data_IF_254137436894
#
_entry.id   IF_254137436894
#
_cell.length_a   1.000
_cell.length_b   1.000
_cell.length_c   1.000
_cell.angle_alpha   90.00
_cell.angle_beta   90.00
_cell.angle_gamma   90.00
#
_symmetry.space_group_name_H-M   'P 1'
#
loop_
_entity.id
_entity.type
_entity.pdbx_description
1 polymer ?
#
# COMPACT_ATOMS: atom_id res chain seq x y z
N UNK A 1 10.01 -6.81 16.79
CA UNK A 1 9.11 -5.63 16.60
C UNK A 1 8.93 -5.66 15.18
N UNK A 2 7.72 -5.56 14.65
CA UNK A 2 7.44 -5.25 13.82
C UNK A 2 7.33 -3.84 12.86
N UNK A 3 7.55 -3.97 11.61
CA UNK A 3 7.97 -2.28 11.05
C UNK A 3 7.30 -2.28 9.66
N UNK A 4 6.46 -0.96 9.28
CA UNK A 4 5.86 -1.00 7.88
C UNK A 4 6.49 0.43 7.89
N UNK A 5 7.01 0.97 7.06
CA UNK A 5 7.64 1.93 5.99
C UNK A 5 7.44 2.41 4.21
N UNK A 6 6.36 3.06 4.48
CA UNK A 6 6.00 3.34 3.04
C UNK A 6 7.21 4.37 2.15
N UNK A 7 7.89 3.50 1.48
CA UNK A 7 9.47 4.19 1.17
C UNK A 7 9.33 5.23 0.36
N UNK A 8 7.99 5.13 -0.36
CA UNK A 8 7.33 5.96 -1.67
C UNK A 8 5.57 5.93 -1.51
N UNK A 9 5.26 7.21 -1.67
CA UNK A 9 3.89 7.10 -1.70
C UNK A 9 2.99 8.02 -2.51
N UNK A 10 1.94 7.50 -3.23
CA UNK A 10 1.85 8.33 -4.43
C UNK A 10 1.50 7.92 -6.17
N UNK A 11 1.02 8.92 -6.82
CA UNK A 11 1.05 8.30 -8.54
C UNK A 11 2.16 8.64 -9.10
N UNK A 12 3.72 8.68 -8.51
CA UNK A 12 4.57 8.92 -9.11
C UNK A 12 5.41 7.74 -8.81
N UNK A 13 5.41 6.84 -7.85
CA UNK A 13 5.76 5.48 -7.33
C UNK A 13 5.36 4.89 -5.94
N UNK A 14 5.21 3.77 -5.93
CA UNK A 14 4.74 3.25 -4.63
C UNK A 14 5.47 2.20 -4.25
N UNK A 15 6.11 2.12 -2.94
CA UNK A 15 7.11 0.73 -2.51
C UNK A 15 6.93 0.77 -1.06
N UNK A 16 6.45 -0.23 -0.72
CA UNK A 16 6.16 -0.50 0.99
C UNK A 16 7.20 -1.37 1.66
N UNK A 17 7.98 -1.09 2.47
CA UNK A 17 8.58 -2.35 3.41
C UNK A 17 8.09 -2.32 3.93
N UNK A 18 7.96 -4.14 4.57
CA UNK A 18 7.49 -4.34 6.01
C UNK A 18 8.45 -5.39 6.62
N UNK A 19 8.79 -4.86 7.80
CA UNK A 19 9.74 -6.06 8.26
C UNK A 19 9.90 -6.47 9.58
N UNK A 20 9.72 -7.93 9.79
CA UNK A 20 9.69 -8.44 11.08
C UNK A 20 10.66 -8.76 11.63
N UNK A 21 11.02 -10.40 12.75
CA UNK A 21 12.00 -10.24 13.66
C UNK A 21 13.02 -11.32 12.15
N UNK A 22 12.44 -11.85 11.36
CA UNK A 22 13.55 -13.08 10.71
C UNK A 22 13.63 -12.68 9.44
N UNK A 23 12.74 -11.57 8.61
CA UNK A 23 13.28 -11.48 7.09
C UNK A 23 11.92 -10.45 6.73
N UNK A 24 11.59 -9.82 5.82
CA UNK A 24 11.27 -8.81 5.24
C UNK A 24 10.49 -9.26 3.85
N UNK A 25 9.66 -8.80 3.59
CA UNK A 25 8.42 -8.13 2.54
C UNK A 25 8.89 -6.66 1.55
N UNK A 26 8.82 -6.65 0.63
CA UNK A 26 8.46 -5.46 -0.09
C UNK A 26 7.20 -5.15 -1.54
N UNK A 27 6.15 -4.44 -0.83
CA UNK A 27 4.99 -4.28 -1.15
C UNK A 27 5.17 -3.14 -2.37
N UNK A 28 5.36 -3.73 -3.87
CA UNK A 28 5.35 -2.65 -4.74
C UNK A 28 6.86 -1.85 -5.17
N UNK A 29 7.35 -1.74 -6.07
CA UNK A 29 8.71 -1.39 -6.93
C UNK A 29 8.58 -0.16 -7.61
N UNK A 30 7.64 0.95 -7.61
CA UNK A 30 6.90 1.94 -7.91
C UNK A 30 8.21 2.86 -8.43
N UNK A 31 9.47 2.80 -7.69
CA UNK A 31 10.10 4.00 -7.80
C UNK A 31 11.48 2.62 -8.85
N UNK A 32 12.51 3.45 -9.02
CA UNK A 32 13.73 2.87 -10.08
C UNK A 32 14.33 2.01 -9.10
N UNK A 33 14.72 1.09 -8.88
CA UNK A 33 15.49 0.09 -8.57
C UNK A 33 16.66 0.79 -7.20
N UNK A 34 17.66 1.74 -7.86
CA UNK A 34 18.47 2.46 -7.27
C UNK A 34 17.51 3.26 -5.92
N UNK A 35 16.40 4.17 -6.24
CA UNK A 35 15.86 5.36 -5.90
C UNK A 35 14.96 4.13 -4.15
N UNK A 36 14.48 3.07 -4.72
CA UNK A 36 14.26 2.24 -3.58
C UNK A 36 14.87 1.31 -2.76
N UNK A 37 16.44 0.98 -3.25
CA UNK A 37 17.11 0.57 -2.65
C UNK A 37 17.91 1.77 -1.81
N UNK A 38 18.12 2.71 -2.08
CA UNK A 38 19.00 4.19 -0.95
C UNK A 38 17.79 4.36 -0.33
N UNK A 39 16.64 4.34 -0.57
CA UNK A 39 15.54 4.78 0.38
C UNK A 39 15.04 3.77 1.56
N UNK A 40 15.74 1.82 1.24
CA UNK A 40 15.83 1.00 2.20
C UNK A 40 16.96 0.71 3.05
N UNK A 41 17.94 1.28 2.31
CA UNK A 41 19.10 1.76 3.27
C UNK A 41 18.92 3.05 4.74
N UNK A 42 18.36 3.96 3.21
CA UNK A 42 17.87 5.19 4.93
C UNK A 42 17.23 4.64 5.71
N UNK A 43 16.56 4.12 5.38
CA UNK A 43 15.61 3.68 6.77
C UNK A 43 16.36 2.63 7.56
N UNK A 44 17.45 1.83 7.08
CA UNK A 44 17.93 0.84 7.81
C UNK A 44 17.76 -0.73 7.32
N UNK A 45 16.86 -0.57 6.19
CA UNK A 45 16.31 -2.15 6.30
C UNK A 45 17.89 -2.63 4.99
N UNK A 46 17.26 -4.11 4.92
CA UNK A 46 19.08 -4.66 4.03
C UNK A 46 18.06 -5.57 2.86
N UNK A 47 18.56 -5.06 1.65
CA UNK A 47 17.65 -6.09 0.96
C UNK A 47 18.39 -7.42 0.46
N UNK A 48 19.08 -7.82 1.29
CA UNK A 48 19.34 -9.60 1.36
C UNK A 48 18.16 -10.42 2.47
N UNK A 49 18.10 -9.43 3.48
CA UNK A 49 16.61 -10.09 4.09
C UNK A 49 15.25 -10.23 3.32
N UNK A 50 15.16 -9.58 2.44
CA UNK A 50 13.54 -8.90 1.61
C UNK A 50 13.46 -10.90 1.06
N UNK A 51 12.43 -11.30 1.70
CA UNK A 51 11.89 -12.42 1.00
C UNK A 51 11.09 -12.99 -0.05
N UNK A 52 10.38 -11.82 0.07
CA UNK A 52 9.61 -11.69 -1.19
C UNK A 52 9.33 -10.09 -1.63
N UNK A 53 8.95 -10.27 -2.75
CA UNK A 53 8.29 -8.60 -3.23
C UNK A 53 6.74 -9.09 -3.84
N UNK A 54 5.67 -8.67 -3.70
CA UNK A 54 4.44 -8.51 -3.51
C UNK A 54 4.45 -7.65 -4.35
N UNK A 55 3.78 -7.92 -5.33
CA UNK A 55 2.83 -6.55 -6.50
C UNK A 55 1.03 -6.65 -6.45
N UNK A 56 0.80 -5.38 -6.00
CA UNK A 56 -0.65 -5.49 -5.87
C UNK A 56 -1.12 -5.20 -7.10
N UNK A 57 -1.16 -4.93 -8.51
CA UNK A 57 -0.96 -4.67 -9.62
C UNK A 57 -0.21 -4.45 -10.35
N UNK A 58 -0.40 -4.44 -11.79
CA UNK A 58 0.70 -3.79 -13.19
C UNK A 58 1.07 -2.57 -13.16
N UNK A 59 0.40 -1.46 -12.88
CA UNK A 59 0.36 -0.32 -13.57
C UNK A 59 2.13 0.00 -12.82
N UNK A 60 2.77 1.19 -13.83
CA UNK A 60 3.94 1.57 -14.07
C UNK A 60 4.73 2.06 -12.84
N UNK A 61 3.32 2.94 -11.48
CA UNK A 61 3.51 3.41 -10.15
C UNK A 61 3.90 2.44 -9.69
N UNK A 62 3.53 0.86 -9.77
CA UNK A 62 4.17 0.14 -8.75
C UNK A 62 4.85 -1.08 -9.14
N UNK A 63 5.26 -0.99 -10.60
CA UNK A 63 6.45 -2.00 -11.00
C UNK A 63 7.80 -1.11 -11.83
N UNK A 64 7.80 -0.08 -11.68
CA UNK A 64 8.48 0.73 -12.74
C UNK A 64 9.90 0.18 -12.29
N UNK A 65 10.52 -0.39 -11.04
CA UNK A 65 11.81 -0.97 -11.39
C UNK A 65 11.60 -1.85 -10.30
N UNK A 66 10.32 -2.90 -11.12
CA UNK A 66 10.20 -4.74 -10.52
C UNK A 66 11.68 -5.54 -10.97
N UNK A 67 11.90 -5.07 -12.33
CA UNK A 67 12.82 -6.15 -13.01
C UNK A 67 14.48 -5.84 -12.61
N UNK A 68 14.73 -4.47 -12.59
CA UNK A 68 16.52 -4.47 -11.98
C UNK A 68 16.19 -4.55 -10.55
N UNK A 69 15.02 -4.31 -9.50
CA UNK A 69 15.09 -4.74 -7.91
C UNK A 69 15.02 -6.01 -7.90
N UNK A 70 14.83 -7.14 -8.83
CA UNK A 70 14.43 -8.82 -8.99
C UNK A 70 16.25 -9.18 -9.24
N UNK A 71 16.80 -8.67 -10.12
CA UNK A 71 18.00 -8.63 -11.05
C UNK A 71 19.18 -8.92 -9.52
N UNK A 72 19.05 -7.74 -8.57
CA UNK A 72 19.51 -7.36 -7.22
C UNK A 72 19.05 -8.57 -6.43
N UNK A 73 18.01 -8.56 -5.91
CA UNK A 73 17.27 -9.16 -4.72
C UNK A 73 17.11 -10.99 -4.92
N UNK A 74 17.80 -11.76 -5.68
CA UNK A 74 17.52 -12.73 -6.26
C UNK A 74 17.33 -13.49 -5.30
N UNK A 75 17.37 -13.69 -3.95
CA UNK A 75 16.55 -14.41 -3.13
C UNK A 75 14.93 -14.05 -2.99
N UNK A 76 14.87 -13.02 -3.37
CA UNK A 76 13.11 -12.79 -3.19
C UNK A 76 12.56 -13.39 -4.09
N UNK A 77 11.06 -13.87 -3.48
CA UNK A 77 10.04 -14.25 -4.19
C UNK A 77 9.49 -13.17 -4.85
N UNK A 78 8.77 -13.18 -6.24
CA UNK A 78 7.49 -12.90 -6.49
C UNK A 78 6.50 -13.14 -6.37
N UNK A 79 5.65 -12.57 -5.70
CA UNK A 79 4.02 -13.01 -5.17
C UNK A 79 2.85 -11.96 -5.84
N UNK A 80 1.94 -12.44 -7.02
CA UNK A 80 0.96 -11.72 -7.10
C UNK A 80 -0.70 -12.39 -7.34
N UNK A 81 -1.41 -11.75 -7.44
CA UNK A 81 -2.54 -12.47 -8.53
C UNK A 81 -2.02 -13.10 -9.71
N UNK A 82 -2.85 -14.07 -10.06
CA UNK A 82 -2.75 -15.13 -11.29
C UNK A 82 -2.82 -13.40 -12.68
N UNK A 83 -3.27 -13.20 -12.38
CA UNK A 83 -3.98 -12.30 -13.68
C UNK A 83 -2.54 -10.88 -13.71
N UNK A 84 -2.19 -10.65 -12.63
CA UNK A 84 -1.32 -9.48 -12.45
C UNK A 84 0.29 -10.05 -12.94
N UNK A 85 0.37 -11.10 -12.43
CA UNK A 85 1.96 -11.85 -13.06
C UNK A 85 1.85 -12.08 -14.52
N UNK A 86 0.23 -12.90 -14.76
CA UNK A 86 0.30 -12.86 -16.68
C UNK A 86 0.84 -11.60 -17.12
N UNK A 87 0.03 -10.50 -16.74
CA UNK A 87 0.43 -9.30 -17.57
C UNK A 87 1.79 -8.88 -17.04
N UNK A 88 2.60 -9.03 -15.81
CA UNK A 88 4.21 -8.58 -15.98
C UNK A 88 4.60 -9.46 -16.82
N UNK A 89 4.63 -10.63 -17.04
CA UNK A 89 5.43 -11.20 -17.61
C UNK A 89 5.48 -11.39 -19.46
N UNK A 90 3.84 -10.62 -19.55
CA UNK A 90 3.75 -10.49 -21.16
C UNK A 90 4.52 -8.89 -20.90
N UNK A 91 4.40 -8.22 -20.21
CA UNK A 91 5.28 -6.60 -20.51
C UNK A 91 6.68 -6.79 -20.34
N UNK A 92 7.30 -8.15 -19.74
CA UNK A 92 8.75 -8.51 -19.81
C UNK A 92 9.43 -8.20 -18.64
N UNK A 93 8.41 -7.96 -17.19
CA UNK A 93 8.85 -7.23 -15.88
C UNK A 93 9.57 -8.82 -15.27
N UNK A 94 9.59 -9.24 -15.44
CA UNK A 94 10.09 -11.04 -14.53
C UNK A 94 11.68 -11.31 -14.80
N UNK A 95 12.66 -11.10 -14.40
CA UNK A 95 13.38 -11.62 -14.46
C UNK A 95 13.32 -13.70 -14.83
N UNK A 96 13.97 -13.94 -15.53
CA UNK A 96 13.94 -15.55 -15.77
C UNK A 96 14.28 -16.70 -14.53
N UNK A 97 14.99 -15.58 -13.78
CA UNK A 97 15.65 -16.65 -12.44
C UNK A 97 14.50 -16.47 -10.95
N UNK A 98 13.74 -15.41 -11.54
CA UNK A 98 12.82 -15.57 -10.49
C UNK A 98 11.97 -15.99 -9.71
N UNK A 99 11.74 -17.04 -9.35
CA UNK A 99 10.64 -17.51 -8.52
C UNK A 99 9.41 -16.69 -8.52
N UNK A 100 8.22 -17.10 -9.20
CA UNK A 100 7.11 -16.64 -9.03
C UNK A 100 5.93 -17.59 -8.46
N UNK A 101 5.08 -16.98 -7.61
CA UNK A 101 4.02 -17.20 -7.03
C UNK A 101 2.70 -16.49 -7.16
N UNK A 102 2.01 -17.82 -8.02
CA UNK A 102 0.68 -16.99 -7.69
C UNK A 102 -0.35 -17.10 -6.82
N UNK A 103 -0.61 -16.05 -5.65
CA UNK A 103 -1.58 -16.51 -4.11
C UNK A 103 -3.42 -16.19 -4.50
N UNK A 104 -3.52 -17.44 -3.78
CA UNK A 104 -4.80 -17.13 -4.09
C UNK A 104 -5.72 -17.01 -2.83
N UNK A 105 -6.79 -17.97 -2.54
CA UNK A 105 -6.84 -17.59 -1.32
C UNK A 105 -6.30 -18.16 -0.01
N UNK A 106 -5.38 -18.58 -0.18
CA UNK A 106 -4.38 -19.50 1.17
C UNK A 106 -3.57 -18.37 1.76
N UNK A 107 -3.02 -18.10 3.18
CA UNK A 107 -2.16 -17.27 3.36
C UNK A 107 -0.72 -18.18 2.78
N UNK A 108 0.11 -17.57 2.32
CA UNK A 108 1.83 -17.78 1.85
C UNK A 108 2.71 -17.21 3.06
N UNK A 109 3.57 -17.78 3.06
CA UNK A 109 4.82 -17.44 4.20
C UNK A 109 6.06 -17.17 3.42
N UNK A 110 6.49 -15.83 3.83
CA UNK A 110 8.13 -15.30 3.76
C UNK A 110 8.63 -14.71 4.49
N UNK A 111 9.93 -15.32 4.63
CA UNK A 111 10.55 -14.80 5.84
C UNK A 111 9.89 -14.69 7.48
N UNK A 112 9.14 -15.45 7.32
CA UNK A 112 8.43 -15.59 8.64
C UNK A 112 7.23 -14.91 8.48
N UNK A 113 6.65 -14.09 7.54
CA UNK A 113 5.80 -13.30 7.60
C UNK A 113 4.36 -14.10 6.78
N UNK A 114 3.60 -14.08 7.33
CA UNK A 114 2.65 -14.59 7.15
C UNK A 114 1.77 -13.63 5.61
N UNK A 115 1.48 -13.77 4.49
CA UNK A 115 1.17 -12.66 3.56
C UNK A 115 -0.38 -13.80 2.63
N UNK A 116 -1.18 -12.72 2.74
CA UNK A 116 -2.71 -12.99 2.24
C UNK A 116 -3.00 -11.68 1.10
N UNK A 117 -4.08 -11.97 0.60
CA UNK A 117 -4.51 -10.82 -0.24
C UNK A 117 -6.05 -11.01 -0.50
N UNK A 118 -6.17 -10.14 -0.46
CA UNK A 118 -7.58 -9.49 -0.98
C UNK A 118 -7.80 -8.46 -2.09
N UNK A 119 -8.96 -8.61 -2.90
CA UNK A 119 -9.56 -8.07 -3.83
C UNK A 119 -9.47 -6.69 -3.95
N UNK A 120 -8.99 -5.77 -4.77
CA UNK A 120 -9.61 -4.02 -4.41
C UNK A 120 -10.33 -3.85 -6.22
N UNK A 121 -10.48 -2.44 -5.95
CA UNK A 121 -12.01 -1.88 -6.76
C UNK A 121 -11.03 -1.36 -7.45
N UNK A 122 -9.86 -1.62 -9.19
CA UNK A 122 -9.06 -0.97 -9.27
C UNK A 122 -9.23 -1.46 -10.98
N UNK A 123 -8.84 -0.36 -11.75
CA UNK A 123 -8.93 -0.75 -13.21
C UNK A 123 -7.49 -1.22 -13.31
N UNK A 124 -6.96 -2.20 -12.93
CA UNK A 124 -5.99 -3.01 -13.41
C UNK A 124 -6.16 -4.96 -13.65
N UNK A 125 -5.50 -5.88 -14.32
CA UNK A 125 -5.68 -7.18 -14.70
C UNK A 125 -6.47 -7.86 -13.56
N UNK A 126 -5.78 -7.77 -12.10
CA UNK A 126 -6.37 -8.65 -11.42
C UNK A 126 -5.70 -7.96 -9.98
N UNK A 127 -6.37 -7.05 -9.67
CA UNK A 127 -5.50 -6.13 -8.83
C UNK A 127 -5.88 -6.33 -7.01
N UNK A 128 -4.95 -6.39 -5.94
CA UNK A 128 -5.12 -6.88 -4.91
C UNK A 128 -4.62 -5.56 -3.60
N UNK A 129 -5.27 -5.70 -2.72
CA UNK A 129 -4.29 -5.45 -1.31
C UNK A 129 -3.65 -6.67 -0.86
N UNK A 130 -2.82 -6.27 0.42
CA UNK A 130 -2.12 -7.29 1.23
C UNK A 130 -2.51 -7.17 2.54
N UNK A 131 -2.11 -8.13 3.27
CA UNK A 131 -2.28 -8.65 4.33
C UNK A 131 -1.00 -9.24 4.85
N UNK A 132 -0.28 -8.84 5.90
CA UNK A 132 0.72 -9.14 6.47
C UNK A 132 0.73 -9.64 7.71
N UNK A 133 1.01 -11.09 8.33
CA UNK A 133 0.37 -11.60 9.80
C UNK A 133 2.11 -11.82 10.15
N UNK A 134 2.69 -10.73 11.28
CA UNK A 134 3.86 -10.77 11.61
C UNK A 134 4.05 -12.08 12.79
N UNK A 135 5.43 -12.39 13.10
CA UNK A 135 5.90 -13.22 13.90
C UNK A 135 5.23 -12.79 15.09
N UNK A 136 5.35 -11.89 15.95
CA UNK A 136 4.68 -10.81 17.12
C UNK A 136 3.63 -10.66 17.16
N UNK A 137 2.21 -11.43 16.14
CA UNK A 137 0.92 -11.46 16.38
C UNK A 137 0.67 -10.47 15.48
N UNK A 138 1.29 -9.42 15.42
CA UNK A 138 0.55 -8.47 14.21
C UNK A 138 0.65 -8.28 13.26
N UNK A 139 -0.90 -7.68 12.85
CA UNK A 139 -1.38 -7.59 11.79
C UNK A 139 -1.27 -5.97 10.92
N UNK A 140 -0.68 -6.05 9.64
CA UNK A 140 -0.43 -4.93 8.80
C UNK A 140 -1.09 -5.01 7.45
N UNK A 141 -1.90 -4.38 7.29
CA UNK A 141 -2.91 -4.11 5.71
C UNK A 141 -2.02 -3.04 4.84
N UNK A 142 -1.68 -3.31 3.70
CA UNK A 142 -1.36 -2.00 2.83
C UNK A 142 -3.00 -2.13 1.54
N UNK A 143 -3.55 -1.21 1.52
CA UNK A 143 -4.92 -1.32 1.34
C UNK A 143 -4.65 0.12 0.25
N UNK A 144 -4.03 0.05 -0.96
CA UNK A 144 -4.09 1.25 -2.01
C UNK A 144 -4.92 1.28 -3.58
N UNK A 145 -4.99 2.30 -3.92
CA UNK A 145 -5.26 1.71 -5.54
C UNK A 145 -6.76 0.76 -5.49
N UNK A 146 -7.64 1.68 -4.79
CA UNK A 146 -9.16 1.40 -4.81
C UNK A 146 -10.28 2.13 -4.95
N UNK A 147 -11.07 2.13 -5.72
CA UNK A 147 -12.25 3.47 -6.40
C UNK A 147 -13.34 3.33 -4.58
N UNK A 148 -13.61 2.42 -4.20
CA UNK A 148 -14.38 1.71 -3.13
C UNK A 148 -14.29 0.74 -2.00
N UNK A 149 -14.10 1.46 -0.76
CA UNK A 149 -14.23 0.07 0.34
C UNK A 149 -15.35 -0.83 0.05
N UNK A 150 -15.02 -2.10 -0.37
CA UNK A 150 -15.88 -3.55 -0.74
C UNK A 150 -16.17 -3.92 0.69
N UNK A 151 -17.18 -4.33 1.45
CA UNK A 151 -17.42 -5.45 2.48
C UNK A 151 -15.61 -6.52 2.50
N UNK A 152 -15.77 -6.72 1.30
CA UNK A 152 -14.34 -7.46 1.40
C UNK A 152 -13.17 -7.11 1.95
N UNK A 153 -12.74 -5.87 1.24
CA UNK A 153 -11.61 -4.50 1.51
C UNK A 153 -11.61 -4.72 3.01
N UNK A 154 -13.06 -4.57 3.71
CA UNK A 154 -13.47 -4.22 5.39
C UNK A 154 -13.08 -4.76 6.28
N UNK A 155 -13.60 -6.63 5.68
CA UNK A 155 -13.35 -7.33 6.63
C UNK A 155 -11.83 -8.06 6.31
N UNK A 156 -10.87 -7.91 5.35
CA UNK A 156 -9.87 -8.32 5.15
C UNK A 156 -9.11 -7.42 5.76
N UNK A 157 -8.67 -5.61 6.20
CA UNK A 157 -8.27 -4.86 7.16
C UNK A 157 -8.32 -4.62 8.15
N UNK A 158 -9.79 -5.24 8.60
CA UNK A 158 -10.60 -5.39 9.57
C UNK A 158 -9.49 -5.64 10.80
N UNK A 159 -9.39 -5.08 11.89
CA UNK A 159 -7.94 -5.92 13.19
C UNK A 159 -6.79 -6.00 12.66
N UNK A 160 -6.70 -5.18 11.84
CA UNK A 160 -5.19 -4.81 11.45
C UNK A 160 -4.62 -3.72 12.59
N UNK A 161 -3.20 -3.71 13.19
CA UNK A 161 -2.88 -3.09 14.11
C UNK A 161 -2.14 -1.79 13.51
N UNK A 162 -2.06 -1.77 12.08
CA UNK A 162 -1.63 -0.66 11.29
C UNK A 162 -2.01 -0.95 9.66
N UNK A 163 -2.34 -0.15 8.96
CA UNK A 163 -3.09 -0.04 7.94
C UNK A 163 -2.49 1.16 7.28
N UNK A 164 -2.09 1.03 5.93
CA UNK A 164 -1.60 1.84 5.08
C UNK A 164 -2.87 1.76 4.02
N UNK A 165 -3.65 2.82 4.05
CA UNK A 165 -4.96 2.96 3.52
C UNK A 165 -5.04 4.41 2.33
N UNK A 166 -5.30 4.08 0.87
CA UNK A 166 -5.74 4.92 0.30
C UNK A 166 -6.28 6.54 0.66
N UNK A 167 -5.67 7.62 0.06
CA UNK A 167 -6.51 9.17 0.70
C UNK A 167 -6.24 9.86 -0.63
N UNK A 168 -6.52 9.68 -1.73
CA UNK A 168 -5.87 9.96 -2.79
C UNK A 168 -5.93 11.40 -3.40
N UNK A 169 -7.38 11.81 -3.37
CA UNK A 169 -7.79 13.33 -3.83
C UNK A 169 -8.93 13.86 -2.83
N UNK A 170 -8.75 14.95 -2.58
CA UNK A 170 -9.93 15.97 -2.24
C UNK A 170 -10.51 16.36 -3.52
N UNK A 171 -11.91 16.35 -3.08
CA UNK A 171 -12.99 16.38 -3.86
C UNK A 171 -12.98 17.35 -4.66
N UNK A 172 -12.73 19.07 -4.15
CA UNK A 172 -12.35 20.33 -4.68
C UNK A 172 -11.52 20.31 -5.71
N UNK A 173 -10.28 19.65 -4.83
CA UNK A 173 -9.09 20.27 -5.68
C UNK A 173 -9.64 19.19 -7.28
N UNK A 174 -9.88 18.17 -6.69
CA UNK A 174 -9.98 17.57 -8.55
C UNK A 174 -11.18 17.92 -9.07
N UNK A 175 -11.86 18.49 -8.84
CA UNK A 175 -13.30 19.05 -9.74
C UNK A 175 -12.84 19.95 -10.21
N UNK A 176 -12.39 21.13 -9.72
CA UNK A 176 -11.75 22.48 -10.09
C UNK A 176 -9.84 22.62 -10.84
N UNK A 177 -9.58 21.34 -10.60
CA UNK A 177 -7.92 21.07 -11.21
C UNK A 177 -7.80 20.59 -12.69
N UNK A 178 -7.02 21.05 -13.32
CA UNK A 178 -6.49 20.89 -14.59
C UNK A 178 -7.05 19.67 -15.47
N UNK A 179 -7.16 18.75 -14.86
CA UNK A 179 -7.43 17.34 -15.47
C UNK A 179 -8.67 17.40 -16.39
N UNK A 180 -8.71 16.67 -17.56
CA UNK A 180 -9.49 16.47 -18.18
C UNK A 180 -11.07 15.29 -17.55
N UNK A 181 -12.14 16.05 -18.40
CA UNK A 181 -13.31 15.15 -17.33
C UNK A 181 -13.52 13.94 -17.56
N UNK A 182 -13.21 13.52 -18.47
CA UNK A 182 -12.92 12.04 -18.68
C UNK A 182 -12.03 11.23 -17.09
N UNK A 183 -10.88 11.97 -17.15
CA UNK A 183 -10.08 11.65 -16.08
C UNK A 183 -10.41 12.03 -14.80
N UNK A 184 -10.81 13.03 -15.00
CA UNK A 184 -11.75 13.21 -13.63
C UNK A 184 -12.54 12.03 -12.90
N UNK A 185 -13.83 11.89 -14.07
CA UNK A 185 -14.37 10.59 -13.71
C UNK A 185 -14.14 9.23 -13.60
N UNK A 186 -13.11 9.02 -14.55
CA UNK A 186 -12.68 7.86 -13.94
C UNK A 186 -11.58 7.64 -12.79
N UNK A 187 -11.37 8.91 -11.79
CA UNK A 187 -10.38 8.91 -10.81
C UNK A 187 -11.80 9.21 -9.59
N UNK A 188 -12.90 9.18 -10.19
CA UNK A 188 -14.11 9.53 -9.15
C UNK A 188 -15.01 8.13 -9.33
N UNK A 189 -14.39 7.27 -10.34
CA UNK A 189 -15.57 6.13 -10.14
C UNK A 189 -15.24 4.92 -9.26
N UNK A 190 -15.98 4.01 -9.29
CA UNK A 190 -15.71 2.84 -8.53
C UNK A 190 -14.38 2.10 -8.51
N UNK A 191 -14.05 1.87 -9.53
CA UNK A 191 -13.01 1.31 -10.22
C UNK A 191 -11.08 2.68 -10.44
N UNK A 192 -11.81 3.80 -9.63
CA UNK A 192 -10.54 4.66 -9.92
C UNK A 192 -9.66 5.22 -7.94
N UNK A 193 -10.09 5.74 -7.40
CA UNK A 193 -9.47 6.23 -6.36
C UNK A 193 -10.37 6.56 -4.79
N UNK A 194 -9.84 6.58 -4.22
CA UNK A 194 -10.76 6.98 -2.60
C UNK A 194 -10.39 8.57 -2.46
N UNK A 195 -11.37 9.11 -2.09
CA UNK A 195 -11.07 10.71 -1.92
C UNK A 195 -10.71 10.64 -0.37
N UNK A 196 -10.48 11.36 0.10
CA UNK A 196 -9.99 11.99 1.51
C UNK A 196 -11.68 11.54 2.17
N UNK A 197 -12.57 11.93 1.99
CA UNK A 197 -13.24 11.89 2.79
C UNK A 197 -14.10 10.09 2.66
N UNK A 198 -14.37 9.91 1.89
CA UNK A 198 -14.13 8.09 1.23
C UNK A 198 -13.42 7.34 2.30
N UNK A 199 -12.06 8.15 2.57
CA UNK A 199 -10.99 7.23 3.40
C UNK A 199 -11.22 7.85 4.88
N UNK A 200 -11.76 8.63 5.40
CA UNK A 200 -12.04 9.16 6.37
C UNK A 200 -12.85 8.13 7.15
N UNK A 201 -14.29 7.93 6.22
CA UNK A 201 -15.26 8.07 6.27
C UNK A 201 -15.22 6.30 7.07
N UNK A 202 -13.96 5.20 6.63
CA UNK A 202 -13.81 3.71 7.40
C UNK A 202 -12.65 3.67 8.24
N UNK A 203 -12.19 5.03 8.44
CA UNK A 203 -11.01 5.43 10.04
C UNK A 203 -12.02 4.26 11.45
N UNK A 204 -13.13 5.11 11.46
CA UNK A 204 -14.05 4.73 12.77
C UNK A 204 -14.31 3.54 13.25
N UNK A 205 -14.74 2.93 11.96
CA UNK A 205 -15.05 1.50 12.24
C UNK A 205 -13.49 0.68 11.85
N UNK A 206 -13.09 0.56 12.18
CA UNK A 206 -11.42 0.17 11.54
C UNK A 206 -10.75 0.61 12.93
N UNK A 207 -10.98 1.97 13.83
CA UNK A 207 -9.96 1.93 15.04
C UNK A 207 -11.03 0.71 15.98
N UNK A 208 -12.50 0.73 15.77
CA UNK A 208 -13.08 0.07 16.35
C UNK A 208 -12.93 -1.80 16.68
N UNK A 209 -12.36 -2.14 15.45
CA UNK A 209 -11.98 -2.84 15.01
C UNK A 209 -10.15 -3.29 15.55
N UNK A 210 -9.59 -2.31 16.13
CA UNK A 210 -8.39 -2.69 17.12
C UNK A 210 -7.19 -1.67 16.28
N UNK A 211 -7.53 -0.98 15.51
CA UNK A 211 -6.86 -0.39 14.33
C UNK A 211 -6.20 0.78 14.94
N UNK A 212 -4.45 0.80 15.21
CA UNK A 212 -4.27 1.98 16.12
C UNK A 212 -3.56 3.02 15.66
N UNK A 213 -3.00 2.56 14.33
CA UNK A 213 -2.13 2.94 13.21
C UNK A 213 -2.34 3.21 12.14
N UNK A 214 -2.89 4.44 11.21
CA UNK A 214 -3.57 4.47 10.26
C UNK A 214 -2.19 5.37 9.96
N UNK A 215 -1.97 5.03 8.65
CA UNK A 215 -0.96 5.75 7.45
C UNK A 215 -1.69 5.88 5.98
N UNK A 216 -2.28 7.25 5.93
CA UNK A 216 -2.84 8.03 4.81
C UNK A 216 -1.64 7.53 3.87
N UNK A 217 -1.79 6.96 2.88
CA UNK A 217 -0.96 7.26 1.10
C UNK A 217 -1.69 7.25 0.28
N UNK A 218 -1.09 7.34 -0.94
CA UNK A 218 -1.22 7.20 -2.24
C UNK A 218 -1.47 8.31 -2.83
N UNK A 219 -1.65 9.46 -2.24
CA UNK A 219 -1.98 10.79 -2.10
C UNK A 219 -1.83 11.32 -3.74
N UNK A 220 -2.58 11.59 -4.39
CA UNK A 220 -2.72 12.23 -5.68
C UNK A 220 -1.26 14.09 -5.50
N UNK A 221 -0.49 13.96 -6.20
CA UNK A 221 0.01 15.32 -6.48
C UNK A 221 -0.52 16.06 -6.79
N UNK A 222 -1.61 16.12 -7.70
CA UNK A 222 -2.18 17.59 -8.25
C UNK A 222 -3.39 17.85 -7.46
N UNK A 223 -3.94 16.81 -6.83
CA UNK A 223 -5.26 16.96 -6.48
C UNK A 223 -5.59 16.37 -4.94
N UNK A 224 -4.45 16.72 -4.12
CA UNK A 224 -4.69 16.39 -3.04
C UNK A 224 -3.57 17.85 -2.33
N UNK A 225 -3.63 17.21 -0.96
CA UNK A 225 -2.53 18.10 -0.12
C UNK A 225 -2.41 17.23 1.60
N UNK A 226 -1.34 17.08 1.77
CA UNK A 226 -1.48 16.26 3.30
C UNK A 226 -2.04 16.59 4.28
N UNK A 227 -2.39 17.92 4.41
CA UNK A 227 -2.92 18.48 5.22
C UNK A 227 -4.51 19.00 5.07
N UNK A 228 -4.97 18.14 3.88
CA UNK A 228 -6.10 17.85 3.40
C UNK A 228 -6.54 16.66 4.31
N UNK A 229 -5.67 15.73 3.43
CA UNK A 229 -5.81 14.03 3.97
C UNK A 229 -6.36 14.25 5.86
N UNK A 230 -4.83 14.86 6.21
CA UNK A 230 -4.91 14.49 7.77
C UNK A 230 -6.40 15.09 7.97
N UNK A 231 -7.03 16.53 7.57
CA UNK A 231 -7.91 17.10 8.65
C UNK A 231 -8.91 16.42 8.14
N UNK A 232 -9.31 15.65 7.13
CA UNK A 232 -11.10 14.81 6.42
C UNK A 232 -10.69 13.58 7.62
N UNK A 233 -9.37 12.68 8.29
CA UNK A 233 -9.26 11.86 8.84
C UNK A 233 -9.75 12.44 10.37
N UNK A 234 -8.68 13.25 10.82
CA UNK A 234 -8.63 13.47 12.18
C UNK A 234 -10.12 14.05 12.49
N UNK A 235 -11.16 15.08 11.83
CA UNK A 235 -12.34 15.33 12.04
C UNK A 235 -13.22 13.97 12.34
N UNK A 236 -13.08 13.42 11.26
CA UNK A 236 -13.94 11.97 11.22
C UNK A 236 -13.89 11.57 12.33
N UNK A 237 -12.56 10.91 12.94
CA UNK A 237 -11.96 10.26 13.90
C UNK A 237 -12.63 11.23 15.58
N UNK A 238 -12.03 12.70 15.41
CA UNK A 238 -13.05 13.08 16.36
C UNK A 238 -14.15 13.33 16.68
N UNK A 239 -15.07 13.50 15.45
CA UNK A 239 -16.07 13.22 15.57
C UNK A 239 -17.10 11.68 15.98
N UNK A 240 -16.35 10.66 15.87
CA UNK A 240 -16.22 9.34 16.44
C UNK A 240 -16.02 9.24 17.66
N UNK A 241 -15.47 10.32 17.85
CA UNK A 241 -15.15 10.08 19.60
C UNK A 241 -13.74 9.85 20.15
N UNK A 242 -13.08 9.63 19.12
CA UNK A 242 -11.70 9.44 19.03
C UNK A 242 -10.88 10.24 19.39
N UNK A 243 -9.97 9.76 20.59
CA UNK A 243 -9.12 11.25 21.12
C UNK A 243 -7.66 10.73 20.10
N UNK A 244 -7.45 11.79 19.21
CA UNK A 244 -6.25 11.73 18.49
C UNK A 244 -4.83 11.79 19.20
N UNK A 245 -4.15 10.89 18.83
CA UNK A 245 -2.86 10.97 19.86
C UNK A 245 -2.86 9.60 20.90
N UNK A 246 -3.97 9.13 21.51
CA UNK A 246 -4.43 8.17 22.81
C UNK A 246 -4.82 7.70 22.37
N UNK A 247 -5.79 7.26 21.38
CA UNK A 247 -7.00 6.11 20.88
C UNK A 247 -6.10 5.83 19.28
N UNK A 248 -5.45 6.30 18.53
CA UNK A 248 -4.47 6.03 17.73
C UNK A 248 -3.66 7.35 17.03
N UNK A 249 -2.60 6.66 15.96
CA UNK A 249 -1.50 7.53 15.89
C UNK A 249 -2.31 7.89 14.22
N UNK A 250 -1.90 9.10 13.51
CA UNK A 250 -2.80 8.99 12.28
C UNK A 250 -1.21 9.82 11.71
N UNK A 251 -0.74 9.11 10.33
CA UNK A 251 0.08 10.10 9.86
C UNK A 251 -0.49 9.66 8.06
N UNK A 252 0.66 10.66 7.65
CA UNK A 252 0.54 10.95 6.21
C UNK A 252 1.53 10.10 5.26
N UNK A 253 1.56 9.16 4.29
CA UNK A 253 2.99 8.78 3.88
C UNK A 253 3.41 9.98 2.63
N UNK A 254 4.94 10.19 3.08
CA UNK A 254 5.49 11.37 2.06
C UNK A 254 5.42 10.31 0.50
N UNK A 255 5.96 11.46 -0.39
CA UNK A 255 6.10 11.26 -1.46
C UNK A 255 7.69 10.14 -1.37
N UNK A 256 8.37 10.77 -0.56
CA UNK A 256 9.48 9.98 -0.06
C UNK A 256 9.67 10.04 0.87
N UNK A 257 9.60 8.93 1.51
CA UNK A 257 9.77 8.62 3.13
C UNK A 257 11.13 8.74 4.00
N UNK A 258 10.89 9.72 4.87
CA UNK A 258 12.25 9.61 5.77
C UNK A 258 12.46 9.07 6.80
N UNK A 259 11.41 8.41 7.24
CA UNK A 259 11.21 7.56 8.19
C UNK A 259 10.57 5.68 8.68
N UNK A 260 10.90 5.61 9.47
CA UNK A 260 10.40 4.12 9.67
C UNK A 260 9.16 4.15 10.79
N UNK A 261 8.06 3.55 11.23
CA UNK A 261 6.99 3.15 11.57
C UNK A 261 7.21 1.70 12.27
N UNK A 262 7.71 2.00 13.57
CA UNK A 262 7.84 0.43 14.25
C UNK A 262 6.26 0.27 15.09
N UNK A 263 5.69 -0.70 15.07
CA UNK A 263 4.77 -1.40 16.11
C UNK A 263 5.09 -2.07 17.23
#
# INVERSE_FOLDING_TARGET
>A
MSKICPLFSGSTGNSTYIEGATGAVLADVGMSCKAVTDALQYVGGDIEKISAVVITHEHIDHIKGLKPFLNTARQAMLISTAGTLEALEAAGKIPPHTKTIAIGEETLEAGGIGISRFETSHDAASPCGYCFFMPDGRKISVCTDLGVMTDTVRGAVSGSDAVLIESNYDIDMLKKGPYPAELKMRIMSECGHLSNNACAAELPELLKSGTTRFILGHLSRNNNNPLLALSAAKNTLTEAGAAGGSDCILEVAAPKNNGVTVL
#
